data_IF_207331605529
#
_entry.id   IF_207331605529
#
_cell.length_a   1.000
_cell.length_b   1.000
_cell.length_c   1.000
_cell.angle_alpha   90.00
_cell.angle_beta   90.00
_cell.angle_gamma   90.00
#
_symmetry.space_group_name_H-M   'P 1'
#
loop_
_entity.id
_entity.type
_entity.pdbx_description
1 polymer ?
#
# COMPACT_ATOMS: atom_id res chain seq x y z
N UNK A 1 12.07 -8.49 22.62
CA UNK A 1 12.38 -7.44 22.74
C UNK A 1 11.40 -6.15 22.13
N UNK A 2 11.30 -5.15 23.02
CA UNK A 2 9.94 -4.28 22.52
C UNK A 2 10.89 -3.39 21.32
N UNK A 3 10.70 -3.46 19.83
CA UNK A 3 11.47 -2.53 19.12
C UNK A 3 10.80 -1.16 19.14
N UNK A 4 11.66 -0.35 20.11
CA UNK A 4 11.19 1.12 20.02
C UNK A 4 11.79 2.31 18.97
N UNK A 5 10.23 2.34 18.30
CA UNK A 5 10.76 3.30 16.97
C UNK A 5 10.54 3.94 17.24
N UNK A 6 11.23 5.75 16.75
CA UNK A 6 10.80 6.58 17.15
C UNK A 6 9.56 7.23 16.22
N UNK A 7 9.09 8.59 16.62
CA UNK A 7 7.47 8.75 15.78
C UNK A 7 7.83 8.99 14.59
N UNK A 8 8.58 9.43 13.90
CA UNK A 8 8.82 9.42 12.19
C UNK A 8 9.17 8.63 11.68
N UNK A 9 9.84 6.96 11.95
CA UNK A 9 9.49 5.85 12.04
C UNK A 9 8.16 5.53 11.91
N UNK A 10 7.36 5.34 12.99
CA UNK A 10 6.23 4.76 13.21
C UNK A 10 5.34 5.69 11.78
N UNK A 11 5.60 6.65 11.38
CA UNK A 11 4.74 7.99 10.76
C UNK A 11 5.28 7.24 8.92
N UNK A 12 6.51 7.26 9.05
CA UNK A 12 7.10 6.58 7.96
C UNK A 12 6.70 5.00 7.67
N UNK A 13 6.71 4.19 8.37
CA UNK A 13 6.11 2.68 8.39
C UNK A 13 4.70 3.07 8.08
N UNK A 14 3.80 3.70 8.59
CA UNK A 14 2.23 4.08 8.13
C UNK A 14 2.19 4.10 6.63
N UNK A 15 2.83 5.58 6.12
CA UNK A 15 2.80 6.11 5.12
C UNK A 15 3.04 5.00 4.37
N UNK A 16 4.31 3.59 4.11
CA UNK A 16 4.94 2.54 3.34
C UNK A 16 3.73 2.00 3.21
N UNK A 17 3.00 1.62 4.58
CA UNK A 17 1.91 0.68 4.83
C UNK A 17 0.84 0.94 3.89
N UNK A 18 0.77 2.16 3.90
CA UNK A 18 -0.85 2.51 2.94
C UNK A 18 -0.85 2.95 1.53
N UNK A 19 0.69 2.68 0.71
CA UNK A 19 0.87 2.75 -0.23
C UNK A 19 0.99 1.49 -0.86
N UNK A 20 -0.07 1.41 -2.16
CA UNK A 20 -0.13 0.23 -2.75
C UNK A 20 0.72 -0.86 -3.63
N UNK A 21 1.86 0.19 -3.43
CA UNK A 21 2.95 -0.41 -4.27
C UNK A 21 4.52 -0.98 -3.69
N UNK A 22 3.98 -0.95 -2.31
CA UNK A 22 5.12 -0.99 -1.71
C UNK A 22 4.36 -2.89 -0.30
N UNK A 23 5.40 -3.69 -1.20
CA UNK A 23 5.04 -5.00 -0.68
C UNK A 23 5.46 -4.94 0.72
N UNK A 24 5.20 -5.49 1.92
CA UNK A 24 5.58 -5.92 2.90
C UNK A 24 7.22 -6.45 3.29
N UNK A 25 8.08 -7.24 2.18
CA UNK A 25 9.12 -7.09 2.08
C UNK A 25 9.82 -6.12 2.10
N UNK A 26 9.80 -5.36 1.56
CA UNK A 26 10.00 -3.53 1.13
C UNK A 26 10.21 -3.25 2.89
N UNK A 27 9.31 -3.16 3.59
CA UNK A 27 8.98 -2.55 4.93
C UNK A 27 10.14 -3.53 6.20
N UNK A 28 10.06 -5.15 5.46
CA UNK A 28 10.78 -5.96 6.53
C UNK A 28 12.41 -5.54 6.36
N UNK A 29 12.61 -5.36 4.91
CA UNK A 29 14.10 -5.14 4.74
C UNK A 29 14.26 -3.74 5.26
N UNK A 30 13.85 -2.60 5.93
CA UNK A 30 14.23 -1.66 6.03
C UNK A 30 14.04 -1.15 7.45
N UNK A 31 12.79 -1.73 7.59
CA UNK A 31 12.70 -1.71 9.03
C UNK A 31 13.13 -2.91 10.21
N UNK A 32 13.11 -4.26 9.61
CA UNK A 32 12.93 -5.22 10.25
C UNK A 32 11.66 -6.02 10.81
N UNK A 33 10.56 -5.45 9.53
CA UNK A 33 9.21 -5.44 10.47
C UNK A 33 8.59 -6.97 9.62
N UNK A 34 8.15 -7.49 10.58
CA UNK A 34 7.51 -8.70 9.29
C UNK A 34 5.67 -7.88 9.04
N UNK A 35 5.43 -8.71 8.44
CA UNK A 35 3.62 -8.39 7.80
C UNK A 35 2.74 -8.22 9.36
N UNK A 36 3.04 -9.41 10.19
CA UNK A 36 2.48 -9.39 11.37
C UNK A 36 2.73 -8.13 12.35
N UNK A 37 3.88 -8.32 12.50
CA UNK A 37 4.55 -6.76 12.96
C UNK A 37 3.90 -5.18 12.37
N UNK A 38 3.59 -5.39 11.10
CA UNK A 38 3.45 -3.71 10.62
C UNK A 38 1.75 -3.87 10.76
N UNK A 39 0.80 -5.46 10.79
CA UNK A 39 -0.13 -5.06 10.90
C UNK A 39 -0.56 -4.95 12.61
N UNK A 40 -0.32 -5.44 13.48
CA UNK A 40 -0.62 -4.69 15.10
C UNK A 40 -0.16 -3.17 15.13
N UNK A 41 1.16 -3.01 14.98
CA UNK A 41 1.26 -1.57 14.25
C UNK A 41 0.33 -0.96 13.95
N UNK A 42 0.01 -1.01 13.00
CA UNK A 42 -1.36 -0.27 12.11
C UNK A 42 -2.66 -0.35 12.70
N UNK A 43 -3.06 -1.81 13.39
CA UNK A 43 -4.32 -1.41 14.68
C UNK A 43 -4.06 -0.63 15.33
N UNK A 44 -2.89 -0.65 16.30
CA UNK A 44 -2.25 0.49 17.35
C UNK A 44 -2.54 1.74 17.02
N UNK A 45 -2.00 2.83 16.09
CA UNK A 45 -2.26 3.57 15.76
C UNK A 45 -3.35 4.43 14.46
N UNK A 46 -4.34 3.35 13.89
CA UNK A 46 -5.25 3.66 13.35
C UNK A 46 -6.88 3.34 13.83
N UNK A 47 -7.16 4.81 13.76
CA UNK A 47 -8.46 4.58 13.72
C UNK A 47 -9.37 3.30 13.50
N UNK A 48 -10.48 2.86 14.41
CA UNK A 48 -11.25 1.52 14.04
C UNK A 48 -11.76 1.78 12.61
N UNK A 49 -12.08 2.45 12.04
CA UNK A 49 -12.76 2.59 10.44
C UNK A 49 -11.61 3.05 9.34
N UNK A 50 -10.44 3.77 9.91
CA UNK A 50 -9.57 4.12 9.16
C UNK A 50 -9.06 2.22 8.42
N UNK A 51 -8.86 1.42 9.71
CA UNK A 51 -8.05 0.17 9.74
C UNK A 51 -8.84 -0.55 9.07
N UNK A 52 -9.96 -0.80 9.48
CA UNK A 52 -11.13 -1.67 8.48
C UNK A 52 -11.04 -1.42 7.19
N UNK A 53 -10.70 -0.04 6.61
CA UNK A 53 -10.63 -0.07 4.97
C UNK A 53 -9.45 -0.41 4.67
N UNK A 54 -8.17 0.00 5.96
CA UNK A 54 -6.78 -0.64 5.25
C UNK A 54 -6.85 -2.21 4.96
N UNK A 55 -7.66 -2.71 5.99
CA UNK A 55 -7.52 -4.19 6.29
C UNK A 55 -8.00 -4.58 4.72
N UNK A 56 -9.49 -4.22 4.49
CA UNK A 56 -10.03 -4.69 2.97
C UNK A 56 -9.21 -4.39 1.99
N UNK A 57 -7.95 -3.27 2.18
CA UNK A 57 -7.24 -2.85 0.89
C UNK A 57 -6.29 -3.95 0.93
N UNK A 58 -5.73 -4.47 1.60
CA UNK A 58 -4.65 -5.27 2.16
C UNK A 58 -4.88 -6.69 2.19
N UNK A 59 -6.01 -7.26 2.65
CA UNK A 59 -6.85 -8.56 2.50
C UNK A 59 -6.92 -8.81 0.93
N UNK A 60 -7.36 -8.03 0.43
CA UNK A 60 -8.06 -8.32 -1.39
C UNK A 60 -6.91 -8.70 -2.51
N UNK A 61 -5.34 -8.31 -1.79
CA UNK A 61 -4.23 -8.33 -2.40
C UNK A 61 -3.67 -9.60 -3.00
N UNK A 62 -4.23 -10.21 -4.36
CA UNK A 62 -3.57 -11.44 -5.25
C UNK A 62 -2.39 -11.29 -5.48
N UNK A 63 -2.01 -10.23 -5.73
CA UNK A 63 -0.64 -9.88 -5.83
C UNK A 63 0.36 -9.61 -4.73
N UNK A 64 0.02 -9.87 -3.74
CA UNK A 64 0.86 -9.58 -2.16
C UNK A 64 2.17 -10.22 -1.98
N UNK A 65 2.41 -11.12 -3.12
CA UNK A 65 3.97 -11.74 -3.69
C UNK A 65 4.51 -11.62 -4.75
N UNK A 66 5.47 -10.80 -4.79
CA UNK A 66 6.36 -11.11 -6.24
C UNK A 66 5.93 -12.04 -6.93
N UNK A 67 6.27 -13.63 -6.14
CA UNK A 67 5.64 -14.66 -6.92
C UNK A 67 4.30 -14.99 -7.46
N UNK A 68 3.54 -14.35 -7.09
CA UNK A 68 1.79 -14.38 -7.86
C UNK A 68 1.63 -13.51 -9.20
N UNK A 69 2.67 -12.89 -9.33
CA UNK A 69 2.72 -11.83 -10.20
C UNK A 69 3.48 -12.86 -12.10
N UNK A 70 2.36 -13.08 -13.07
CA UNK A 70 2.97 -13.46 -13.85
C UNK A 70 4.19 -13.26 -14.94
N UNK A 71 5.00 -13.72 -15.20
CA UNK A 71 6.40 -13.21 -16.23
C UNK A 71 5.02 -12.34 -17.65
N UNK A 72 4.37 -13.01 -17.95
CA UNK A 72 4.01 -12.54 -18.86
C UNK A 72 3.25 -11.26 -19.08
N UNK A 73 2.96 -10.43 -17.79
CA UNK A 73 2.67 -9.16 -17.36
C UNK A 73 3.57 -8.28 -17.52
N UNK A 74 4.37 -7.98 -19.11
CA UNK A 74 5.05 -6.81 -18.96
C UNK A 74 4.81 -5.45 -18.81
N UNK A 75 3.45 -5.17 -18.88
CA UNK A 75 2.59 -4.17 -19.22
C UNK A 75 2.69 -3.20 -17.48
N UNK A 76 2.89 -2.23 -17.43
CA UNK A 76 3.36 -1.22 -16.35
C UNK A 76 1.96 -0.83 -15.96
N UNK A 77 0.95 -0.82 -16.49
CA UNK A 77 -0.74 0.33 -16.79
C UNK A 77 -1.92 -0.80 -17.47
N UNK A 78 -2.88 -1.08 -16.90
CA UNK A 78 -3.78 -1.94 -17.72
C UNK A 78 -4.19 -1.12 -18.97
N UNK A 79 -5.20 -1.51 -19.56
CA UNK A 79 -6.13 -1.16 -20.56
C UNK A 79 -7.50 -0.34 -20.56
N UNK A 80 -7.56 -0.42 -18.99
CA UNK A 80 -8.34 0.30 -18.98
C UNK A 80 -8.53 1.42 -17.94
N UNK A 81 -7.09 1.59 -17.90
CA UNK A 81 -6.28 2.57 -16.78
C UNK A 81 -6.83 3.62 -17.71
N UNK A 82 -7.63 4.93 -17.55
CA UNK A 82 -7.79 6.12 -18.02
C UNK A 82 -6.45 6.71 -17.32
N UNK A 83 -5.52 7.40 -18.11
CA UNK A 83 -4.31 8.15 -18.02
C UNK A 83 -5.52 9.18 -17.00
N UNK A 84 -4.68 9.90 -15.92
CA UNK A 84 -5.63 11.02 -15.74
C UNK A 84 -4.54 12.32 -15.75
N UNK A 85 -5.58 12.48 -17.20
CA UNK A 85 -5.67 13.73 -17.73
C UNK A 85 -6.50 14.97 -16.74
N UNK A 86 -5.46 15.24 -15.57
CA UNK A 86 -6.25 16.33 -15.24
C UNK A 86 -6.68 17.33 -16.32
N UNK A 87 -8.18 17.10 -15.90
CA UNK A 87 -9.44 18.21 -16.45
C UNK A 87 -8.54 18.94 -17.43
N UNK A 88 -7.86 18.10 -18.87
CA UNK A 88 -7.53 19.30 -19.99
C UNK A 88 -8.87 18.99 -21.11
N UNK A 89 -9.72 18.25 -20.57
CA UNK A 89 -11.45 18.25 -21.47
C UNK A 89 -12.17 20.15 -21.23
N UNK A 90 -11.39 20.74 -21.53
CA UNK A 90 -12.85 22.04 -21.72
C UNK A 90 -13.95 21.54 -22.16
N UNK A 91 -14.82 21.85 -21.57
CA UNK A 91 -16.36 21.34 -21.75
C UNK A 91 -16.73 21.26 -23.02
N UNK A 92 -16.77 19.88 -24.01
CA UNK A 92 -17.76 20.56 -25.33
C UNK A 92 -19.12 21.48 -25.29
N UNK A 93 -19.31 22.64 -26.25
CA UNK A 93 -20.59 23.84 -25.87
C UNK A 93 -21.09 22.23 -27.20
N UNK A 94 -22.57 22.19 -26.54
CA UNK A 94 -23.95 21.68 -27.50
C UNK A 94 -23.85 23.00 -28.16
#
# INVERSE_FOLDING_TARGET
MAKEFKQYEIDRIIGMAWEDRTPFDAIEHQFGLSEEEVIKLMRKELKRNSWERWRKRVSGRDTKYRKLRSDKVKRFVSAAQNPITGNRISKKKY
#
